data_IF_920081760974
#
_entry.id   IF_920081760974
#
_cell.length_a   1.000
_cell.length_b   1.000
_cell.length_c   1.000
_cell.angle_alpha   90.00
_cell.angle_beta   90.00
_cell.angle_gamma   90.00
#
_symmetry.space_group_name_H-M   'P 1'
#
loop_
_entity.id
_entity.type
_entity.pdbx_description
1 polymer ?
#
# COMPACT_ATOMS: atom_id res chain seq x y z
N UNK A 1 -14.59 18.80 26.79
CA UNK A 1 -14.50 19.05 25.37
C UNK A 1 -12.78 18.57 25.58
N UNK A 2 -12.44 17.12 25.08
CA UNK A 2 -11.20 17.04 24.85
C UNK A 2 -10.50 17.73 23.95
N UNK A 3 -9.29 18.08 24.27
CA UNK A 3 -8.78 18.50 23.12
C UNK A 3 -8.04 17.62 21.80
N UNK A 4 -9.25 17.62 21.16
CA UNK A 4 -8.88 17.14 19.88
C UNK A 4 -7.33 16.70 18.92
N UNK A 5 -6.97 17.91 19.48
CA UNK A 5 -5.69 18.21 18.95
C UNK A 5 -4.65 17.81 19.32
N UNK A 6 -4.60 16.87 20.65
CA UNK A 6 -3.52 16.29 21.40
C UNK A 6 -4.06 14.76 21.08
N UNK A 7 -4.02 13.89 20.18
CA UNK A 7 -4.03 12.73 19.82
C UNK A 7 -2.49 12.08 20.19
N UNK A 8 -2.26 10.91 21.03
CA UNK A 8 -1.39 10.67 21.33
C UNK A 8 -1.03 9.38 19.86
N UNK A 9 0.46 8.91 19.73
CA UNK A 9 1.11 8.15 18.51
C UNK A 9 -0.46 6.84 18.96
N UNK A 10 -0.82 6.62 20.11
CA UNK A 10 -1.67 4.92 20.21
C UNK A 10 -3.10 5.26 20.21
N UNK A 11 -3.42 6.44 20.13
CA UNK A 11 -4.90 6.81 19.68
C UNK A 11 -4.88 7.03 18.36
N UNK A 12 -3.79 7.86 17.41
CA UNK A 12 -3.69 7.46 15.89
C UNK A 12 -3.87 6.09 15.34
N UNK A 13 -2.71 5.39 16.10
CA UNK A 13 -2.71 4.49 15.37
C UNK A 13 -3.80 3.11 15.55
N UNK A 14 -5.23 3.40 16.47
CA UNK A 14 -6.02 2.88 16.73
C UNK A 14 -7.11 3.63 15.88
N UNK A 15 -7.37 5.15 15.96
CA UNK A 15 -8.48 5.81 15.20
C UNK A 15 -7.45 6.66 14.57
N UNK A 16 -6.83 7.04 13.98
CA UNK A 16 -6.31 8.96 13.15
C UNK A 16 -7.67 9.66 12.80
N UNK A 17 -8.96 8.81 12.00
CA UNK A 17 -9.83 9.61 11.25
C UNK A 17 -10.76 10.90 12.27
N UNK A 18 -10.67 11.06 13.78
CA UNK A 18 -11.02 12.02 14.25
C UNK A 18 -10.59 13.19 14.48
N UNK A 19 -9.09 12.85 15.08
CA UNK A 19 -8.11 13.82 14.60
C UNK A 19 -7.64 14.22 13.70
N UNK A 20 -7.84 13.65 12.12
CA UNK A 20 -7.51 14.34 10.83
C UNK A 20 -9.15 15.06 10.38
N UNK A 21 -9.90 14.98 10.79
CA UNK A 21 -11.26 15.52 10.62
C UNK A 21 -10.96 16.80 11.29
N UNK A 22 -10.81 16.97 12.54
CA UNK A 22 -10.18 17.99 13.13
C UNK A 22 -9.31 18.91 13.02
N UNK A 23 -8.31 18.28 12.21
CA UNK A 23 -7.15 19.34 11.62
C UNK A 23 -7.43 19.79 10.19
N UNK A 24 -8.52 19.05 9.25
CA UNK A 24 -8.73 19.87 8.54
C UNK A 24 -9.71 20.67 8.76
N UNK A 25 -10.56 20.79 9.75
CA UNK A 25 -11.65 22.32 9.92
C UNK A 25 -10.79 23.08 10.55
N UNK A 26 -9.81 22.71 11.73
CA UNK A 26 -9.34 23.98 12.30
C UNK A 26 -7.94 24.49 12.38
N UNK A 27 -6.92 23.27 11.70
CA UNK A 27 -5.59 23.45 11.63
C UNK A 27 -5.03 23.06 10.80
N UNK A 28 -5.29 23.15 9.38
CA UNK A 28 -4.67 21.72 8.04
C UNK A 28 -3.66 22.05 7.81
N UNK A 29 -2.95 22.64 8.32
CA UNK A 29 -1.57 22.46 8.54
C UNK A 29 -0.94 22.56 10.16
N UNK A 30 -0.55 21.04 10.54
CA UNK A 30 -0.42 21.23 11.96
C UNK A 30 1.16 20.68 12.15
N UNK A 31 1.96 21.21 13.39
CA UNK A 31 2.74 20.78 13.90
C UNK A 31 2.92 19.53 14.70
N UNK A 32 2.88 18.06 14.56
CA UNK A 32 2.77 17.25 15.20
C UNK A 32 3.75 16.93 16.51
N UNK A 33 4.10 17.14 17.67
CA UNK A 33 4.57 17.56 18.66
C UNK A 33 5.29 16.07 18.44
N UNK A 34 4.57 14.72 18.68
CA UNK A 34 5.27 13.43 19.20
C UNK A 34 6.20 13.08 18.11
N UNK A 35 5.68 12.87 16.83
CA UNK A 35 6.66 12.74 15.96
C UNK A 35 7.76 14.40 14.90
N UNK A 36 7.52 14.84 15.51
CA UNK A 36 8.43 16.66 15.15
C UNK A 36 8.13 16.65 13.48
N UNK A 37 6.92 16.37 13.28
CA UNK A 37 6.29 16.03 12.33
C UNK A 37 4.94 17.26 11.64
N UNK A 38 5.29 18.17 10.74
CA UNK A 38 4.10 19.22 10.16
C UNK A 38 3.62 17.94 8.95
N UNK A 39 1.91 18.56 9.30
CA UNK A 39 0.80 17.34 8.76
C UNK A 39 0.30 18.59 7.97
N UNK A 40 -0.35 17.79 7.14
CA UNK A 40 -0.84 18.70 5.54
C UNK A 40 -2.13 17.50 5.41
N UNK A 41 -3.30 18.15 5.71
CA UNK A 41 -4.52 17.02 5.72
C UNK A 41 -5.72 17.88 5.02
N UNK A 42 -5.83 18.61 4.07
CA UNK A 42 -6.72 18.63 2.95
C UNK A 42 -6.40 18.52 1.64
N UNK A 43 -7.37 17.98 0.68
CA UNK A 43 -7.23 17.38 0.02
C UNK A 43 -6.29 18.47 -1.11
N UNK A 44 -6.86 19.57 -1.01
CA UNK A 44 -6.04 20.24 -2.00
C UNK A 44 -4.90 21.09 -1.74
N UNK A 45 -4.51 20.84 0.04
CA UNK A 45 -3.43 21.21 0.45
C UNK A 45 -2.60 20.27 -0.01
N UNK A 46 -2.78 18.70 0.04
CA UNK A 46 -1.90 17.71 -0.04
C UNK A 46 -1.71 18.04 -1.46
N UNK A 47 -2.74 18.05 -2.45
CA UNK A 47 -2.33 18.31 -3.78
C UNK A 47 -1.18 19.26 -4.21
N UNK A 48 -1.12 20.30 -4.09
CA UNK A 48 -0.59 21.20 -3.68
C UNK A 48 0.92 20.91 -3.03
N UNK A 49 1.39 20.32 -2.25
CA UNK A 49 2.45 19.70 -1.27
C UNK A 49 2.82 18.79 -2.42
N UNK A 50 1.95 18.07 -2.74
CA UNK A 50 2.42 16.68 -3.80
C UNK A 50 2.77 16.78 -5.22
N UNK A 51 2.26 18.43 -5.67
CA UNK A 51 2.78 18.63 -7.09
C UNK A 51 4.20 19.30 -6.76
N UNK A 52 4.41 20.28 -5.56
CA UNK A 52 5.83 20.92 -5.25
C UNK A 52 7.31 19.80 -5.09
N UNK A 53 7.51 18.90 -5.97
CA UNK A 53 8.38 18.14 -5.33
C UNK A 53 9.89 18.35 -5.47
N UNK A 54 10.07 20.26 -5.99
CA UNK A 54 11.29 20.77 -5.89
C UNK A 54 10.90 21.39 -3.85
N UNK A 55 10.12 21.34 -3.63
CA UNK A 55 10.12 21.58 -2.41
C UNK A 55 9.99 20.77 -1.12
N UNK A 56 8.64 19.79 -1.50
CA UNK A 56 8.96 18.75 -0.79
C UNK A 56 9.27 17.52 -1.36
N UNK A 57 10.70 17.48 -1.14
CA UNK A 57 11.73 16.10 -1.70
C UNK A 57 11.60 15.19 -0.63
N UNK A 58 11.87 13.93 -1.27
CA UNK A 58 11.74 12.87 -0.66
C UNK A 58 12.96 13.02 0.83
N UNK A 59 12.13 12.42 2.01
CA UNK A 59 12.86 12.53 2.82
C UNK A 59 14.02 11.42 2.71
N UNK A 60 15.05 11.15 3.93
CA UNK A 60 15.99 10.44 3.94
C UNK A 60 15.01 9.55 4.95
N UNK A 61 14.22 9.77 5.66
CA UNK A 61 12.88 8.97 6.00
C UNK A 61 13.22 9.05 7.37
N UNK A 62 12.19 8.66 8.36
CA UNK A 62 12.07 8.07 9.67
C UNK A 62 12.98 7.02 9.99
N UNK A 63 13.95 7.02 10.72
CA UNK A 63 15.24 5.86 10.93
C UNK A 63 14.93 4.54 10.85
N UNK A 64 13.81 4.00 11.15
CA UNK A 64 13.16 2.42 11.39
C UNK A 64 13.15 2.06 9.38
N UNK A 65 12.30 2.81 9.03
CA UNK A 65 12.67 3.02 7.45
C UNK A 65 13.65 2.90 6.56
N UNK A 66 14.36 3.72 6.84
CA UNK A 66 15.96 3.81 6.49
C UNK A 66 16.58 2.47 6.63
N UNK A 67 16.95 1.95 7.87
CA UNK A 67 17.30 0.77 7.90
C UNK A 67 16.66 -0.60 7.61
N UNK A 68 15.56 -0.51 7.42
CA UNK A 68 14.37 -1.56 6.96
C UNK A 68 14.67 -1.63 5.10
N UNK A 69 14.71 -0.54 4.73
CA UNK A 69 14.36 -0.06 3.19
C UNK A 69 16.10 -0.25 2.28
N UNK A 70 16.84 -0.12 3.69
CA UNK A 70 17.98 0.92 2.78
C UNK A 70 17.82 2.19 1.60
N UNK A 71 19.07 2.69 1.70
CA UNK A 71 19.21 3.81 0.46
C UNK A 71 20.23 3.89 0.02
N UNK A 72 20.55 4.25 -1.22
CA UNK A 72 18.97 5.20 -2.20
C UNK A 72 18.64 4.02 -2.79
N UNK A 73 17.05 4.45 -2.62
CA UNK A 73 16.02 3.83 -3.12
C UNK A 73 14.92 4.35 -3.99
N UNK A 74 13.90 4.02 -4.83
CA UNK A 74 13.06 4.49 -5.37
C UNK A 74 12.17 5.67 -4.91
N UNK A 75 12.06 5.02 -3.88
CA UNK A 75 11.10 6.32 -3.06
C UNK A 75 12.26 7.54 -2.22
N UNK A 76 13.67 7.49 -2.30
CA UNK A 76 13.96 8.53 -1.94
C UNK A 76 15.36 8.92 -3.11
N UNK A 77 15.72 8.82 -4.23
CA UNK A 77 16.27 8.87 -5.38
C UNK A 77 15.17 10.30 -5.67
N UNK A 78 16.09 11.21 -6.90
CA UNK A 78 15.51 12.02 -7.38
C UNK A 78 15.77 12.44 -8.51
N UNK A 79 15.04 13.47 -9.55
CA UNK A 79 16.07 13.89 -10.46
C UNK A 79 16.17 12.61 -11.87
N UNK A 80 17.12 12.55 -12.85
CA UNK A 80 17.57 11.49 -13.54
C UNK A 80 17.65 9.92 -12.71
N UNK A 81 18.48 9.67 -11.81
CA UNK A 81 18.61 8.52 -11.17
C UNK A 81 17.18 8.27 -11.11
N UNK A 82 16.08 8.66 -10.18
CA UNK A 82 15.05 7.93 -10.20
C UNK A 82 14.23 7.78 -11.66
N UNK A 83 14.11 8.91 -12.78
CA UNK A 83 13.46 8.36 -13.72
C UNK A 83 14.79 7.22 -14.69
N UNK A 84 15.35 6.72 -14.15
CA UNK A 84 16.50 5.78 -14.78
C UNK A 84 15.69 4.46 -14.46
N UNK A 85 15.60 4.36 -12.94
CA UNK A 85 15.16 3.58 -12.07
C UNK A 85 13.69 3.16 -12.55
N UNK A 86 12.80 4.28 -12.29
CA UNK A 86 11.59 4.12 -12.81
C UNK A 86 10.71 3.44 -14.43
N UNK A 87 12.14 3.54 -15.03
CA UNK A 87 11.96 3.23 -16.60
C UNK A 87 11.81 1.47 -16.83
N UNK A 88 12.47 0.93 -15.45
CA UNK A 88 12.80 -0.81 -14.95
C UNK A 88 11.34 -1.11 -14.80
N UNK A 89 11.11 -0.12 -13.37
CA UNK A 89 9.92 -0.51 -12.51
C UNK A 89 8.80 -0.08 -13.56
N UNK A 90 8.43 0.63 -14.01
CA UNK A 90 7.18 0.80 -14.47
C UNK A 90 6.87 0.15 -16.34
N UNK A 91 8.02 -0.59 -16.66
CA UNK A 91 7.79 -1.09 -17.79
C UNK A 91 7.09 -2.04 -17.95
N UNK A 92 6.59 -3.23 -16.70
CA UNK A 92 5.96 -4.26 -16.74
C UNK A 92 4.56 -3.84 -15.87
N UNK A 93 4.78 -2.64 -15.56
CA UNK A 93 3.51 -2.38 -14.67
C UNK A 93 2.53 -1.21 -14.98
N UNK A 94 2.89 -0.98 -16.22
CA UNK A 94 1.76 0.16 -16.73
C UNK A 94 0.46 -0.58 -17.36
N UNK A 95 -0.55 0.09 -17.49
CA UNK A 95 -1.87 -0.74 -17.97
C UNK A 95 -1.86 -1.45 -19.13
N UNK A 96 -1.11 -0.88 -20.38
CA UNK A 96 -1.01 -2.33 -21.24
C UNK A 96 -0.32 -3.34 -20.80
N UNK A 97 0.48 -3.58 -20.43
CA UNK A 97 1.38 -4.72 -19.69
C UNK A 97 0.74 -5.13 -18.69
N UNK A 98 0.61 -4.39 -18.05
CA UNK A 98 -0.89 -5.65 -16.89
C UNK A 98 -2.00 -6.30 -17.47
N UNK A 99 -2.58 -5.60 -18.40
CA UNK A 99 -3.97 -6.22 -18.81
C UNK A 99 -3.62 -7.49 -19.98
N UNK A 100 -2.40 -7.28 -20.13
CA UNK A 100 -2.05 -8.91 -21.22
C UNK A 100 -1.88 -10.43 -20.02
N UNK A 101 -1.52 -9.66 -18.79
CA UNK A 101 -0.93 -11.01 -17.96
C UNK A 101 -2.06 -10.99 -16.81
N UNK A 102 -2.74 -10.24 -16.39
CA UNK A 102 -2.88 -10.15 -14.52
C UNK A 102 -4.33 -10.67 -14.79
N UNK A 103 -5.40 -11.35 -15.53
CA UNK A 103 -6.41 -12.12 -15.56
C UNK A 103 -5.72 -13.59 -14.92
N UNK A 104 -4.79 -13.76 -16.16
CA UNK A 104 -4.40 -14.98 -16.43
C UNK A 104 -3.71 -15.27 -15.38
N UNK A 105 -2.59 -14.37 -14.97
CA UNK A 105 -1.92 -14.75 -13.29
C UNK A 105 -2.83 -14.76 -11.81
N UNK A 106 -3.80 -13.64 -12.16
CA UNK A 106 -4.55 -13.87 -10.39
C UNK A 106 -5.70 -14.57 -10.15
N UNK A 107 -6.52 -14.44 -11.54
CA UNK A 107 -7.85 -15.63 -11.42
C UNK A 107 -7.31 -16.80 -10.85
N UNK A 108 -6.40 -17.63 -11.61
CA UNK A 108 -6.28 -19.20 -10.91
C UNK A 108 -5.57 -18.97 -9.66
N UNK A 109 -4.98 -17.95 -9.20
CA UNK A 109 -4.04 -17.52 -8.01
C UNK A 109 -5.83 -17.71 -6.54
N UNK A 110 -6.69 -16.58 -7.10
CA UNK A 110 -7.54 -16.43 -6.24
C UNK A 110 -8.67 -17.76 -6.10
N UNK A 111 -9.11 -18.36 -6.95
CA UNK A 111 -9.67 -19.69 -7.36
C UNK A 111 -9.18 -20.58 -6.31
N UNK A 112 -8.14 -21.18 -6.71
CA UNK A 112 -7.27 -21.78 -5.53
C UNK A 112 -7.07 -21.56 -4.11
N UNK A 113 -7.10 -20.79 -3.70
CA UNK A 113 -7.02 -20.37 -2.70
C UNK A 113 -8.97 -20.21 -1.78
N UNK A 114 -9.42 -19.85 -2.50
CA UNK A 114 -11.43 -20.05 -2.41
C UNK A 114 -11.90 -21.31 -2.20
N UNK A 115 -11.25 -22.20 -3.14
CA UNK A 115 -11.21 -23.87 -3.55
C UNK A 115 -11.09 -24.47 -1.65
N UNK A 116 -9.83 -24.07 -1.33
CA UNK A 116 -9.77 -24.74 0.31
C UNK A 116 -10.67 -23.90 1.32
N UNK A 117 -11.11 -22.26 0.75
CA UNK A 117 -12.12 -22.41 2.00
C UNK A 117 -13.03 -22.71 1.78
N UNK A 118 -13.65 -22.33 0.64
CA UNK A 118 -15.16 -22.87 0.40
C UNK A 118 -16.35 -23.61 1.43
N UNK A 119 -15.66 -24.95 1.52
CA UNK A 119 -16.11 -26.15 2.16
C UNK A 119 -16.40 -25.78 3.90
N UNK A 120 -15.50 -24.72 4.18
CA UNK A 120 -15.41 -24.31 5.54
C UNK A 120 -16.38 -23.70 6.43
N UNK A 121 -16.67 -22.75 5.37
CA UNK A 121 -17.98 -21.67 5.86
C UNK A 121 -17.74 -20.74 6.98
N UNK A 122 -16.04 -20.82 6.97
CA UNK A 122 -15.39 -19.62 8.06
C UNK A 122 -14.02 -19.45 7.62
N UNK A 123 -13.65 -18.42 7.77
CA UNK A 123 -12.02 -17.76 7.86
C UNK A 123 -11.93 -16.68 8.07
N UNK A 124 -11.08 -16.11 8.64
CA UNK A 124 -10.11 -14.81 8.08
C UNK A 124 -9.94 -14.84 7.11
N UNK A 125 -10.66 -13.51 6.61
CA UNK A 125 -10.25 -13.19 4.95
C UNK A 125 -9.26 -12.38 4.69
N UNK A 126 -8.34 -11.65 5.78
CA UNK A 126 -7.60 -10.99 5.97
C UNK A 126 -6.34 -11.92 5.46
N UNK A 127 -5.94 -13.25 6.43
CA UNK A 127 -4.78 -13.85 6.36
C UNK A 127 -5.07 -14.91 5.71
N UNK A 128 -6.64 -15.27 5.71
CA UNK A 128 -6.33 -17.28 4.41
C UNK A 128 -6.90 -16.51 3.30
N UNK A 129 -7.28 -15.24 3.04
CA UNK A 129 -7.61 -15.02 1.30
C UNK A 129 -6.73 -14.15 0.92
N UNK A 130 -6.98 -12.42 1.51
CA UNK A 130 -6.54 -11.32 0.58
C UNK A 130 -4.79 -11.11 0.73
N UNK A 131 -4.13 -11.91 1.99
CA UNK A 131 -2.78 -11.15 1.79
C UNK A 131 -2.13 -12.58 0.98
N UNK A 132 -2.82 -13.81 1.16
CA UNK A 132 -1.67 -14.79 0.31
C UNK A 132 -2.11 -14.43 -1.01
N UNK A 133 -3.13 -14.23 -1.60
CA UNK A 133 -3.59 -13.49 -2.80
C UNK A 133 -2.10 -12.68 -3.34
N UNK A 134 -2.29 -11.38 -2.77
CA UNK A 134 -1.30 -10.50 -2.65
C UNK A 134 0.05 -10.82 -2.88
N UNK A 135 0.35 -11.61 -2.06
CA UNK A 135 2.12 -11.89 -1.98
C UNK A 135 2.43 -12.67 -3.17
N UNK A 136 1.10 -13.58 -3.49
CA UNK A 136 1.40 -14.72 -4.20
C UNK A 136 1.41 -13.90 -5.91
N UNK A 137 0.78 -13.26 -6.62
CA UNK A 137 0.59 -12.82 -7.39
C UNK A 137 1.97 -11.81 -7.41
N UNK A 138 2.03 -10.68 -6.70
CA UNK A 138 3.25 -9.64 -6.75
C UNK A 138 4.44 -10.75 -7.21
N UNK A 139 4.70 -11.63 -5.87
CA UNK A 139 5.90 -12.62 -6.01
C UNK A 139 6.25 -13.17 -7.43
N UNK A 140 4.99 -13.60 -8.31
CA UNK A 140 5.15 -13.82 -9.69
C UNK A 140 5.54 -13.08 -10.74
N UNK A 141 4.84 -11.77 -10.12
CA UNK A 141 5.28 -10.65 -11.01
C UNK A 141 7.32 -10.11 -10.87
N UNK A 142 7.14 -10.34 -9.87
CA UNK A 142 8.92 -10.07 -9.53
C UNK A 142 9.64 -11.25 -10.67
N UNK A 143 8.92 -12.63 -10.36
CA UNK A 143 10.11 -14.05 -10.73
C UNK A 143 10.31 -14.29 -9.57
N UNK A 144 9.79 -14.46 -8.54
CA UNK A 144 9.74 -15.09 -6.90
C UNK A 144 8.93 -16.18 -6.93
N UNK A 145 9.19 -17.25 -8.21
CA UNK A 145 8.19 -18.21 -8.30
C UNK A 145 8.40 -18.91 -7.18
N UNK A 146 9.56 -19.37 -7.20
CA UNK A 146 10.06 -20.78 -6.28
C UNK A 146 9.99 -20.45 -4.92
N UNK A 147 9.42 -19.37 -3.93
CA UNK A 147 9.32 -18.58 -3.03
C UNK A 147 7.87 -19.43 -2.18
N UNK A 148 7.76 -20.11 -1.19
CA UNK A 148 6.48 -20.26 -1.00
C UNK A 148 5.77 -19.04 -0.17
N UNK A 149 4.35 -19.22 -0.41
CA UNK A 149 3.49 -17.98 0.22
C UNK A 149 3.65 -17.98 1.89
N UNK A 150 3.97 -18.53 2.33
CA UNK A 150 4.17 -18.23 3.93
C UNK A 150 5.46 -17.55 3.96
N UNK A 151 6.60 -18.05 3.71
CA UNK A 151 8.25 -17.31 3.23
C UNK A 151 7.62 -16.18 3.10
N UNK A 152 7.07 -15.44 1.89
CA UNK A 152 6.53 -14.20 1.29
C UNK A 152 6.07 -13.36 2.27
N UNK A 153 4.70 -14.38 3.14
CA UNK A 153 4.10 -13.29 4.67
C UNK A 153 5.07 -13.05 5.18
N UNK A 154 5.85 -13.94 5.74
CA UNK A 154 7.09 -13.93 6.93
C UNK A 154 7.87 -12.64 6.29
N UNK A 155 8.03 -12.32 5.27
CA UNK A 155 9.20 -11.17 4.74
C UNK A 155 8.63 -10.47 4.66
N UNK A 156 7.06 -10.07 4.12
CA UNK A 156 6.54 -8.54 4.70
C UNK A 156 6.35 -8.24 5.71
N UNK A 157 5.73 -9.26 6.88
CA UNK A 157 5.28 -8.67 7.86
C UNK A 157 6.99 -8.53 9.13
N UNK A 158 8.12 -8.71 8.40
CA UNK A 158 9.06 -8.70 8.92
C UNK A 158 10.17 -6.89 8.78
N UNK A 159 9.87 -7.22 7.42
CA UNK A 159 9.97 -5.58 6.83
C UNK A 159 9.10 -4.65 7.91
N UNK A 160 7.65 -4.75 7.41
CA UNK A 160 6.51 -4.23 8.03
C UNK A 160 7.45 -3.80 9.89
N UNK A 161 7.58 -4.69 10.69
CA UNK A 161 7.78 -4.76 11.86
C UNK A 161 9.51 -4.00 12.15
N UNK A 162 9.94 -4.04 11.35
CA UNK A 162 11.04 -3.07 11.04
C UNK A 162 11.16 -1.56 10.89
N UNK A 163 10.12 -1.59 9.82
CA UNK A 163 10.12 0.34 9.31
C UNK A 163 9.09 0.59 10.58
N UNK A 164 8.77 -0.10 11.37
CA UNK A 164 7.80 0.56 12.85
C UNK A 164 8.64 0.23 13.99
N UNK A 165 9.90 -0.25 13.82
CA UNK A 165 10.55 -0.21 14.80
C UNK A 165 11.15 0.94 15.66
N UNK A 166 10.32 1.73 16.35
CA UNK A 166 10.43 3.14 17.17
C UNK A 166 11.01 2.94 18.10
N UNK A 167 11.27 1.73 19.12
CA UNK A 167 11.50 1.82 20.19
C UNK A 167 13.11 1.18 19.71
N UNK A 168 13.49 1.29 18.97
CA UNK A 168 15.33 0.29 18.92
C UNK A 168 15.54 -0.91 19.09
N UNK A 169 14.91 -1.68 19.21
CA UNK A 169 14.72 -2.82 19.75
C UNK A 169 15.57 -3.63 18.77
N UNK A 170 16.61 -4.31 19.66
CA UNK A 170 17.63 -4.99 18.69
C UNK A 170 17.34 -6.48 18.21
N UNK A 171 16.31 -7.33 19.03
CA UNK A 171 15.89 -8.05 18.55
C UNK A 171 15.14 -7.88 17.18
N UNK A 172 14.16 -7.03 17.26
CA UNK A 172 13.94 -6.82 15.90
C UNK A 172 14.74 -6.29 14.64
N UNK A 173 15.84 -5.70 14.57
CA UNK A 173 16.87 -5.49 14.06
C UNK A 173 17.51 -6.84 13.36
N UNK A 174 17.73 -8.17 14.45
CA UNK A 174 18.61 -9.05 14.22
C UNK A 174 17.28 -9.79 13.13
N UNK A 175 16.45 -9.91 13.51
CA UNK A 175 15.00 -10.54 12.79
C UNK A 175 15.23 -9.94 11.64
N UNK A 176 15.22 -8.63 11.14
CA UNK A 176 14.86 -8.53 9.83
C UNK A 176 16.43 -8.56 9.08
N UNK A 177 17.48 -8.53 9.58
CA UNK A 177 18.91 -8.54 8.83
C UNK A 177 19.22 -10.58 8.61
N UNK A 178 18.38 -11.07 9.61
CA UNK A 178 18.29 -12.80 8.82
C UNK A 178 17.16 -12.86 7.77
N UNK A 179 16.00 -11.75 7.59
CA UNK A 179 15.10 -11.95 6.68
C UNK A 179 15.57 -11.25 5.56
N UNK A 180 16.32 -10.62 5.80
CA UNK A 180 16.89 -9.52 4.42
C UNK A 180 17.95 -10.25 3.97
N UNK A 181 18.52 -11.66 4.89
CA UNK A 181 19.74 -12.00 4.28
C UNK A 181 19.17 -13.18 3.00
N UNK A 182 18.25 -13.86 3.93
CA UNK A 182 16.94 -14.28 2.85
C UNK A 182 16.65 -14.01 1.54
N UNK A 183 16.25 -12.72 1.67
CA UNK A 183 15.29 -11.68 0.61
C UNK A 183 16.81 -12.29 -0.63
N UNK A 184 17.51 -11.55 -0.16
CA UNK A 184 18.91 -11.40 -1.16
C UNK A 184 19.73 -12.62 -1.52
N UNK A 185 19.52 -14.02 -0.82
CA UNK A 185 19.20 -15.09 -2.05
C UNK A 185 18.52 -15.39 -2.29
N UNK A 186 17.22 -15.40 -2.20
CA UNK A 186 16.21 -15.32 -3.22
C UNK A 186 16.12 -14.98 -4.81
N UNK A 187 16.49 -13.22 -4.35
CA UNK A 187 16.75 -12.51 -5.51
C UNK A 187 17.79 -12.62 -6.28
N UNK A 188 18.93 -13.12 -5.51
CA UNK A 188 19.93 -13.58 -6.36
C UNK A 188 20.14 -14.74 -7.41
N UNK A 189 19.26 -15.51 -6.71
CA UNK A 189 19.40 -17.05 -7.55
C UNK A 189 18.59 -16.25 -9.16
N UNK A 190 17.44 -15.53 -8.92
CA UNK A 190 16.68 -14.65 -9.82
C UNK A 190 17.67 -13.85 -10.68
N UNK A 191 18.33 -12.98 -9.97
CA UNK A 191 19.38 -11.90 -10.75
C UNK A 191 20.32 -12.78 -11.83
N UNK A 192 20.97 -13.81 -10.61
CA UNK A 192 22.15 -14.17 -11.69
C UNK A 192 21.79 -14.88 -13.32
N UNK A 193 20.33 -15.61 -13.22
CA UNK A 193 19.42 -15.93 -14.21
C UNK A 193 18.81 -14.72 -15.35
N UNK A 194 18.36 -13.81 -14.62
CA UNK A 194 18.23 -12.72 -15.75
C UNK A 194 19.13 -11.53 -16.18
N UNK A 195 20.47 -11.73 -15.58
CA UNK A 195 21.48 -11.02 -16.25
C UNK A 195 21.81 -11.08 -17.49
N UNK A 196 22.27 -12.73 -17.47
CA UNK A 196 22.16 -12.92 -19.17
C UNK A 196 21.14 -13.22 -19.60
N UNK A 197 19.93 -13.33 -19.59
CA UNK A 197 18.95 -14.11 -20.24
C UNK A 197 18.01 -12.66 -20.08
N UNK A 198 17.55 -11.48 -20.14
CA UNK A 198 16.70 -10.67 -20.14
C UNK A 198 15.28 -11.65 -20.23
N UNK A 199 14.14 -11.78 -19.13
CA UNK A 199 13.00 -11.99 -19.51
C UNK A 199 11.69 -11.30 -19.08
N UNK A 200 10.58 -11.05 -18.85
CA UNK A 200 9.36 -10.31 -18.63
C UNK A 200 9.08 -10.52 -17.02
N UNK A 201 10.37 -10.64 -16.04
CA UNK A 201 9.41 -10.03 -14.33
C UNK A 201 10.22 -8.77 -14.37
N UNK A 202 9.47 -8.36 -13.44
CA UNK A 202 10.15 -7.14 -12.79
C UNK A 202 11.84 -7.05 -12.35
N UNK A 203 11.89 -8.37 -11.94
CA UNK A 203 13.19 -8.18 -11.57
C UNK A 203 14.78 -7.90 -12.91
N UNK A 204 14.00 -8.31 -13.52
CA UNK A 204 15.12 -8.11 -14.99
C UNK A 204 14.50 -6.99 -15.74
N UNK A 205 13.15 -6.51 -15.72
CA UNK A 205 13.30 -5.22 -15.88
C UNK A 205 14.02 -4.07 -15.24
N UNK A 206 13.81 -4.46 -13.85
CA UNK A 206 14.88 -3.33 -13.30
C UNK A 206 16.11 -3.15 -13.21
N UNK A 207 16.61 -4.39 -13.56
CA UNK A 207 18.14 -5.19 -13.93
C UNK A 207 18.65 -4.15 -15.20
N UNK A 208 17.80 -4.51 -16.35
CA UNK A 208 18.32 -3.97 -17.35
C UNK A 208 17.50 -2.28 -17.93
N UNK A 209 16.57 -1.96 -17.41
CA UNK A 209 15.34 -0.81 -17.86
C UNK A 209 16.37 0.09 -17.39
N UNK A 210 16.09 1.37 -19.00
CA UNK A 210 16.85 3.03 -18.12
C UNK A 210 18.22 2.40 -18.54
N UNK A 211 19.03 1.43 -18.41
CA UNK A 211 20.51 1.53 -18.51
C UNK A 211 21.00 1.54 -19.56
N UNK A 212 22.13 2.05 -20.15
CA UNK A 212 23.30 1.79 -21.27
C UNK A 212 23.06 0.51 -21.89
N UNK A 213 23.02 0.67 -23.39
CA UNK A 213 23.14 -0.45 -23.99
C UNK A 213 24.38 -1.20 -23.58
N UNK A 214 24.41 -2.58 -23.41
CA UNK A 214 25.24 -3.52 -22.49
C UNK A 214 25.79 -3.48 -21.27
N UNK A 215 25.16 -2.62 -20.80
CA UNK A 215 24.65 -1.93 -18.86
C UNK A 215 23.45 -2.94 -18.11
N UNK A 216 24.27 -3.06 -16.94
CA UNK A 216 23.07 -3.74 -15.83
C UNK A 216 23.32 -3.10 -14.93
N UNK A 217 22.00 -2.94 -13.79
CA UNK A 217 22.63 -2.27 -12.60
C UNK A 217 22.88 -3.75 -11.76
N UNK A 218 23.33 -3.52 -10.61
CA UNK A 218 24.38 -4.88 -9.57
C UNK A 218 23.07 -5.22 -8.53
N UNK A 219 23.19 -6.70 -8.16
CA UNK A 219 22.22 -7.12 -7.26
C UNK A 219 22.09 -5.60 -6.12
N UNK A 220 23.13 -5.16 -5.76
CA UNK A 220 23.25 -4.55 -4.45
C UNK A 220 22.61 -3.23 -4.78
N UNK A 221 22.59 -2.77 -6.28
CA UNK A 221 21.98 -1.41 -6.62
C UNK A 221 20.34 -1.57 -6.78
N UNK A 222 19.90 -2.83 -7.04
CA UNK A 222 18.73 -2.59 -6.89
C UNK A 222 17.85 -3.17 -5.63
N UNK A 223 18.60 -3.93 -4.70
CA UNK A 223 18.18 -4.88 -3.62
C UNK A 223 17.48 -3.54 -2.88
N UNK A 224 17.97 -2.62 -2.19
CA UNK A 224 16.81 -1.17 -1.42
C UNK A 224 15.57 -1.36 -2.32
N UNK A 225 15.70 -0.92 -3.62
CA UNK A 225 14.10 -1.12 -4.26
C UNK A 225 13.72 -2.01 -4.20
N UNK A 226 14.25 -3.52 -3.92
CA UNK A 226 13.49 -4.66 -4.14
C UNK A 226 12.52 -4.81 -2.33
N UNK A 227 13.35 -4.14 -1.67
CA UNK A 227 13.30 -4.19 -0.20
C UNK A 227 11.79 -3.26 -0.37
N UNK A 228 11.54 -2.40 -0.91
CA UNK A 228 10.13 -0.89 -0.92
C UNK A 228 9.10 -2.20 -1.64
N UNK A 229 9.25 -2.74 -2.80
CA UNK A 229 8.57 -3.61 -3.52
C UNK A 229 8.32 -4.45 -2.57
N UNK A 230 8.81 -5.11 -1.80
CA UNK A 230 8.25 -6.50 -1.29
C UNK A 230 7.85 -5.88 0.01
N UNK A 231 8.17 -4.85 0.65
CA UNK A 231 7.02 -4.40 1.75
C UNK A 231 5.79 -3.68 1.03
N UNK A 232 5.68 -2.48 0.25
CA UNK A 232 4.47 -2.28 -0.08
C UNK A 232 3.71 -2.94 -0.77
N UNK A 233 4.52 -3.65 -1.67
CA UNK A 233 4.19 -4.39 -3.14
C UNK A 233 3.05 -5.90 -2.48
N UNK A 234 4.01 -6.32 -1.50
CA UNK A 234 2.97 -7.96 -1.00
C UNK A 234 1.99 -7.34 -0.47
N UNK A 235 1.88 -6.58 0.44
CA UNK A 235 1.04 -6.34 1.74
C UNK A 235 -0.19 -5.70 1.14
N UNK A 236 0.15 -4.17 -0.06
CA UNK A 236 -0.83 -3.18 -0.35
C UNK A 236 -2.05 -3.31 -0.72
N UNK A 237 -1.64 -4.31 -1.89
CA UNK A 237 -2.94 -5.41 -2.71
C UNK A 237 -4.13 -5.53 -2.25
N UNK A 238 -3.65 -6.76 -1.28
CA UNK A 238 -4.48 -7.34 0.00
C UNK A 238 -4.99 -6.69 1.03
N UNK A 239 -4.16 -5.71 1.50
CA UNK A 239 -5.35 -4.66 2.15
C UNK A 239 -6.07 -3.44 1.71
N UNK A 240 -5.62 -3.31 0.73
CA UNK A 240 -6.39 -2.77 -0.07
C UNK A 240 -8.10 -3.84 -0.25
N UNK A 241 -8.14 -4.95 -0.58
CA UNK A 241 -8.69 -5.65 -0.60
C UNK A 241 -9.96 -6.52 0.18
N UNK A 242 -9.07 -6.29 1.75
CA UNK A 242 -9.56 -6.64 2.94
C UNK A 242 -10.52 -5.20 3.17
N UNK A 243 -9.54 -3.97 3.46
CA UNK A 243 -10.75 -2.83 3.47
C UNK A 243 -12.07 -2.93 2.89
N UNK A 244 -11.90 -3.03 1.31
CA UNK A 244 -13.30 -2.79 0.28
C UNK A 244 -14.44 -3.90 1.14
N UNK A 245 -13.52 -5.22 1.38
CA UNK A 245 -14.59 -6.55 1.67
C UNK A 245 -14.96 -6.09 3.74
N UNK A 246 -14.08 -5.62 4.00
CA UNK A 246 -14.95 -4.67 5.45
C UNK A 246 -15.94 -3.80 4.84
N UNK A 247 -16.14 -2.88 4.54
CA UNK A 247 -16.79 -2.16 3.87
C UNK A 247 -18.56 -2.41 2.97
N UNK A 248 -17.80 -4.04 2.41
CA UNK A 248 -19.23 -4.39 1.80
C UNK A 248 -19.67 -5.19 3.18
N UNK A 249 -19.37 -5.80 3.89
CA UNK A 249 -19.68 -6.64 4.75
C UNK A 249 -20.27 -5.76 6.01
N UNK A 250 -20.06 -4.68 6.20
CA UNK A 250 -20.66 -3.61 7.04
C UNK A 250 -22.31 -3.07 6.50
N UNK A 251 -22.36 -3.30 4.77
CA UNK A 251 -22.73 -2.56 4.24
C UNK A 251 -23.72 -3.70 3.23
N UNK A 252 -24.27 -4.92 3.85
CA UNK A 252 -25.42 -5.77 3.06
C UNK A 252 -26.26 -5.53 1.83
N UNK A 253 -26.59 -4.51 1.58
CA UNK A 253 -27.01 -3.62 0.67
C UNK A 253 -26.06 -4.03 -0.64
N UNK A 254 -25.15 -2.97 -0.03
CA UNK A 254 -23.69 -3.32 -1.20
C UNK A 254 -23.25 -4.54 -1.22
N UNK A 255 -23.17 -5.25 -1.01
CA UNK A 255 -22.67 -6.27 -0.58
C UNK A 255 -23.31 -7.19 -1.73
N UNK A 256 -24.75 -7.46 -1.68
CA UNK A 256 -25.83 -7.96 -2.49
C UNK A 256 -25.40 -7.23 -3.73
N UNK A 257 -25.66 -5.68 -3.84
CA UNK A 257 -25.12 -5.70 -5.16
C UNK A 257 -23.87 -6.26 -6.10
N UNK A 258 -22.53 -5.91 -5.64
CA UNK A 258 -21.98 -6.59 -5.75
C UNK A 258 -21.98 -7.63 -5.83
N UNK A 259 -22.22 -8.57 -5.33
CA UNK A 259 -22.76 -10.11 -5.53
C UNK A 259 -23.34 -10.52 -6.73
N UNK A 260 -24.26 -9.34 -7.27
CA UNK A 260 -24.92 -9.85 -8.61
C UNK A 260 -24.49 -9.39 -9.62
N UNK A 261 -23.65 -8.27 -9.52
CA UNK A 261 -22.65 -7.39 -10.75
C UNK A 261 -21.69 -7.28 -10.12
N UNK A 262 -20.86 -8.67 -10.35
CA UNK A 262 -19.58 -8.46 -9.50
C UNK A 262 -18.28 -7.91 -10.51
N UNK A 263 -18.67 -8.19 -11.93
CA UNK A 263 -17.45 -7.30 -12.91
C UNK A 263 -17.67 -6.01 -13.13
N UNK A 264 -18.57 -5.28 -12.86
CA UNK A 264 -19.24 -3.63 -13.09
C UNK A 264 -18.58 -3.57 -11.63
N UNK A 265 -19.00 -4.06 -10.28
CA UNK A 265 -18.68 -3.46 -9.37
C UNK A 265 -17.31 -3.68 -8.49
N UNK A 266 -16.96 -4.42 -8.37
CA UNK A 266 -15.57 -5.36 -8.15
C UNK A 266 -14.62 -4.05 -7.72
N UNK A 267 -14.43 -3.26 -9.35
CA UNK A 267 -13.30 -2.50 -9.12
C UNK A 267 -13.64 -0.78 -8.55
N UNK A 268 -14.76 -0.86 -8.44
CA UNK A 268 -15.77 0.41 -7.19
C UNK A 268 -15.36 -0.02 -6.21
N UNK A 269 -15.70 -1.11 -5.69
CA UNK A 269 -15.67 -1.45 -4.40
C UNK A 269 -14.22 -1.27 -3.97
N UNK A 270 -13.24 -1.83 -4.66
CA UNK A 270 -11.72 -1.64 -4.51
C UNK A 270 -11.35 -0.67 -4.53
N UNK A 271 -11.70 0.53 -5.63
CA UNK A 271 -11.37 2.15 -5.60
C UNK A 271 -11.35 2.53 -4.22
N UNK A 272 -12.77 2.13 -3.80
CA UNK A 272 -13.67 2.94 -2.51
C UNK A 272 -12.66 2.42 -1.26
N UNK A 273 -12.80 1.16 -1.30
CA UNK A 273 -11.81 0.50 -0.06
C UNK A 273 -10.08 0.83 0.39
N UNK A 274 -9.55 1.48 -0.92
CA UNK A 274 -8.87 2.17 -1.02
C UNK A 274 -8.99 4.06 -0.45
N UNK A 275 -9.80 3.95 -0.57
CA UNK A 275 -10.35 5.89 -0.29
C UNK A 275 -10.86 6.00 0.89
N UNK A 276 -11.58 4.87 1.53
CA UNK A 276 -12.56 5.06 2.72
C UNK A 276 -11.27 4.36 4.43
N UNK A 277 -10.44 3.44 3.31
CA UNK A 277 -8.98 2.73 4.43
C UNK A 277 -7.82 2.96 3.04
N UNK A 278 -7.10 3.82 3.68
CA UNK A 278 -6.26 4.15 2.89
C UNK A 278 -4.95 3.45 3.24
N UNK A 279 -4.45 2.11 2.76
CA UNK A 279 -3.14 1.39 3.22
C UNK A 279 -1.80 2.24 3.56
N UNK A 280 -1.52 3.20 2.82
CA UNK A 280 -0.69 4.40 3.14
C UNK A 280 -1.11 5.45 3.30
N UNK A 281 -1.01 5.82 4.61
CA UNK A 281 -1.89 6.70 5.29
C UNK A 281 -1.28 8.36 4.89
N UNK A 282 0.06 8.06 5.38
CA UNK A 282 1.31 9.33 4.90
C UNK A 282 2.24 9.20 4.36
N UNK A 283 1.93 10.35 3.52
CA UNK A 283 3.76 10.13 2.42
C UNK A 283 4.67 11.12 3.13
N UNK A 284 5.50 10.80 3.54
CA UNK A 284 6.53 11.66 4.40
C UNK A 284 7.52 12.52 3.53
N UNK A 285 7.88 13.62 3.14
CA UNK A 285 8.54 14.70 2.67
C UNK A 285 9.67 14.99 3.73
N UNK A 286 10.50 16.51 3.25
CA UNK A 286 11.40 16.87 3.57
C UNK A 286 11.24 18.21 2.70
N UNK A 287 10.97 19.59 3.59
CA UNK A 287 10.94 21.04 3.31
C UNK A 287 12.13 21.50 3.10
N UNK A 288 12.88 21.59 1.22
CA UNK A 288 14.36 21.89 1.06
C UNK A 288 14.35 23.54 1.07
N UNK A 289 13.00 24.15 1.14
CA UNK A 289 12.99 25.15 2.03
C UNK A 289 11.83 26.08 2.65
N UNK A 290 12.07 26.97 3.11
CA UNK A 290 10.37 27.51 3.77
C UNK A 290 9.30 27.40 2.93
N UNK A 291 8.22 27.01 2.73
CA UNK A 291 7.04 27.31 2.18
C UNK A 291 5.37 27.26 3.23
N UNK A 292 4.96 28.44 2.16
CA UNK A 292 3.46 28.91 3.05
C UNK A 292 2.53 28.01 1.95
N UNK A 293 1.67 27.20 3.30
CA UNK A 293 0.66 26.58 2.84
C UNK A 293 -0.74 26.75 3.58
N UNK A 294 -1.39 27.15 3.55
CA UNK A 294 -2.99 27.42 3.89
C UNK A 294 -2.62 28.05 4.92
N UNK A 295 -1.85 29.39 5.11
CA UNK A 295 -1.57 30.47 5.59
C UNK A 295 -0.69 29.94 6.99
N UNK A 296 0.02 28.35 6.81
CA UNK A 296 1.09 28.38 7.64
C UNK A 296 2.49 28.40 7.03
N UNK A 297 3.63 28.40 7.68
CA UNK A 297 5.02 28.62 7.24
C UNK A 297 5.34 27.03 7.71
N UNK A 298 6.11 25.98 6.94
CA UNK A 298 6.49 24.99 7.58
C UNK A 298 8.29 25.62 6.87
N UNK A 299 9.14 25.34 7.99
CA UNK A 299 10.36 25.99 7.87
C UNK A 299 11.60 25.06 6.63
N UNK A 300 12.13 25.05 6.54
CA UNK A 300 13.32 24.52 5.75
C UNK A 300 13.83 23.83 6.24
N UNK A 301 14.27 22.29 6.08
CA UNK A 301 14.58 21.49 6.92
C UNK A 301 13.51 20.08 7.42
N UNK A 302 12.16 20.81 7.79
CA UNK A 302 11.01 20.43 8.72
C UNK A 302 11.00 18.87 7.53
N UNK A 303 10.26 18.20 8.53
CA UNK A 303 9.56 16.49 8.28
C UNK A 303 8.28 17.19 7.59
N UNK A 304 7.67 16.69 6.61
CA UNK A 304 6.28 16.97 6.46
C UNK A 304 5.69 15.58 6.34
N UNK A 305 4.62 15.51 6.42
CA UNK A 305 3.79 14.44 5.92
C UNK A 305 2.32 14.51 5.60
N UNK A 306 2.37 14.69 4.21
CA UNK A 306 1.16 14.53 3.03
C UNK A 306 0.02 13.56 4.11
N UNK A 307 -1.00 14.06 4.17
CA UNK A 307 -1.98 13.07 4.85
C UNK A 307 -2.87 12.11 4.22
N UNK A 308 -2.67 11.38 3.36
CA UNK A 308 -3.20 10.33 2.10
C UNK A 308 -4.42 10.33 2.48
N UNK A 309 -4.85 9.32 3.70
CA UNK A 309 -5.88 9.05 4.26
C UNK A 309 -6.46 10.13 5.16
N UNK A 310 -6.08 11.02 5.12
CA UNK A 310 -7.11 12.46 5.54
C UNK A 310 -7.49 13.17 3.92
N UNK A 311 -6.58 13.20 3.21
CA UNK A 311 -6.99 13.69 1.76
C UNK A 311 -8.01 12.99 1.60
N UNK A 312 -7.72 12.08 1.75
CA UNK A 312 -9.48 11.12 0.88
C UNK A 312 -10.65 10.40 1.65
N UNK A 313 -10.53 11.84 2.76
CA UNK A 313 -12.05 11.58 3.74
C UNK A 313 -12.11 13.10 4.07
N UNK A 314 -11.89 13.87 3.01
CA UNK A 314 -11.95 15.90 3.06
C UNK A 314 -13.02 15.58 2.85
N UNK A 315 -14.05 16.63 3.40
CA UNK A 315 -15.49 16.69 2.90
C UNK A 315 -15.92 17.92 1.91
N UNK A 316 -14.75 18.97 1.57
CA UNK A 316 -15.13 19.42 0.41
C UNK A 316 -14.74 18.73 -0.89
N UNK A 317 -13.75 17.76 -0.74
CA UNK A 317 -14.07 16.84 -1.85
C UNK A 317 -15.25 15.64 -2.24
N UNK A 318 -15.09 14.76 -0.97
CA UNK A 318 -16.22 13.82 -0.71
C UNK A 318 -17.28 14.04 -0.09
N UNK A 319 -18.61 13.97 -1.14
CA UNK A 319 -20.32 13.97 0.05
C UNK A 319 -19.73 12.47 0.62
N UNK A 320 -20.35 12.50 1.86
CA UNK A 320 -20.22 11.47 2.93
C UNK A 320 -19.52 11.04 3.23
N UNK A 321 -18.10 11.54 3.40
CA UNK A 321 -16.51 11.23 3.51
C UNK A 321 -16.30 10.38 3.87
N UNK A 322 -16.90 10.19 5.41
CA UNK A 322 -16.62 8.62 6.12
C UNK A 322 -17.58 7.40 5.85
N UNK A 323 -18.80 7.51 4.57
CA UNK A 323 -19.32 6.45 4.50
C UNK A 323 -18.63 5.83 3.29
N UNK A 324 -18.67 4.14 3.34
CA UNK A 324 -18.12 3.34 2.51
C UNK A 324 -19.34 3.30 1.32
N UNK A 325 -18.91 3.97 0.07
CA UNK A 325 -20.13 3.51 -0.96
C UNK A 325 -19.13 3.39 -2.36
N UNK A 326 -19.62 2.18 -2.93
CA UNK A 326 -19.53 1.98 -3.99
C UNK A 326 -20.21 2.61 -5.21
N UNK A 327 -21.28 3.43 -5.06
CA UNK A 327 -22.09 3.94 -5.78
C UNK A 327 -21.84 5.25 -6.52
N UNK A 328 -20.10 5.58 -5.45
CA UNK A 328 -19.45 6.83 -5.98
C UNK A 328 -19.61 7.81 -7.36
N UNK A 329 -19.81 8.45 -7.95
CA UNK A 329 -19.05 9.01 -8.88
C UNK A 329 -17.57 8.49 -8.90
N UNK A 330 -16.70 8.27 -9.87
CA UNK A 330 -15.49 7.99 -9.98
C UNK A 330 -14.88 9.26 -9.86
N UNK A 331 -14.18 9.71 -9.15
CA UNK A 331 -13.21 10.40 -8.58
C UNK A 331 -11.41 9.69 -8.48
N UNK A 332 -10.35 10.46 -8.75
CA UNK A 332 -9.34 10.31 -8.30
C UNK A 332 -9.01 9.99 -6.65
N UNK A 333 -8.87 9.79 -5.97
CA UNK A 333 -8.41 9.68 -4.46
C UNK A 333 -6.67 9.11 -4.25
N UNK A 334 -6.25 9.62 -3.15
CA UNK A 334 -4.74 10.29 -3.09
C UNK A 334 -3.93 8.76 -2.21
N UNK A 335 -4.87 7.17 -2.33
CA UNK A 335 -3.81 5.96 -1.98
C UNK A 335 -2.94 6.10 -2.49
N UNK A 336 -2.43 6.51 -3.89
CA UNK A 336 -1.49 6.09 -4.56
C UNK A 336 -0.07 7.11 -4.53
N UNK A 337 -0.82 7.93 -3.69
CA UNK A 337 0.33 9.47 -3.56
C UNK A 337 0.20 10.06 -4.75
N UNK A 338 1.74 11.11 -4.69
CA UNK A 338 1.44 11.72 -6.20
C UNK A 338 2.79 11.68 -6.95
N UNK A 339 2.79 12.21 -7.91
CA UNK A 339 4.16 12.65 -8.97
C UNK A 339 5.29 13.32 -8.11
N UNK A 340 6.33 13.08 -8.78
CA UNK A 340 6.89 12.28 -9.51
C UNK A 340 7.19 10.39 -8.71
N UNK A 341 6.56 10.61 -7.37
CA UNK A 341 6.53 9.47 -6.83
C UNK A 341 5.13 8.59 -6.69
N UNK A 342 4.37 9.28 -7.79
CA UNK A 342 3.03 7.87 -7.73
C UNK A 342 3.13 6.66 -8.05
N UNK A 343 2.44 5.45 -7.58
CA UNK A 343 2.97 4.46 -7.23
C UNK A 343 2.84 3.91 -8.61
N UNK A 344 4.10 3.07 -8.73
CA UNK A 344 4.61 2.10 -10.04
C UNK A 344 3.36 1.26 -10.29
N UNK A 345 2.91 0.63 -9.25
CA UNK A 345 2.04 -0.72 -8.96
C UNK A 345 0.37 -0.79 -9.26
N UNK A 346 -0.06 0.56 -9.58
CA UNK A 346 -1.31 1.43 -8.76
C UNK A 346 -2.49 0.49 -10.10
N UNK A 347 -2.14 -0.01 -11.28
CA UNK A 347 -2.88 -0.72 -11.95
C UNK A 347 -2.71 -2.57 -11.48
N UNK A 348 -1.70 -3.27 -11.38
CA UNK A 348 -1.47 -4.47 -10.89
C UNK A 348 -2.59 -4.73 -9.24
N UNK A 349 -2.00 -3.23 -8.27
CA UNK A 349 -3.10 -3.40 -7.68
C UNK A 349 -4.58 -3.40 -7.49
N UNK A 350 -4.99 -2.67 -8.14
CA UNK A 350 -6.77 -2.32 -8.65
C UNK A 350 -6.84 -3.97 -9.23
N UNK A 351 -6.02 -4.52 -10.50
CA UNK A 351 -6.66 -5.58 -11.04
C UNK A 351 -6.37 -6.87 -9.72
N UNK A 352 -5.58 -7.11 -9.01
CA UNK A 352 -5.46 -8.23 -8.22
C UNK A 352 -6.32 -7.98 -7.55
N UNK A 353 -6.92 -7.03 -6.85
CA UNK A 353 -8.01 -6.47 -5.73
C UNK A 353 -9.59 -6.42 -6.52
N UNK A 354 -9.56 -5.92 -7.85
CA UNK A 354 -11.28 -6.19 -8.42
C UNK A 354 -11.24 -7.84 -8.80
N UNK A 355 -9.80 -8.42 -9.01
CA UNK A 355 -10.02 -10.20 -9.12
C UNK A 355 -10.30 -10.75 -8.01
N UNK A 356 -9.95 -10.37 -6.85
CA UNK A 356 -10.00 -11.12 -5.44
C UNK A 356 -11.79 -10.65 -5.40
N UNK A 357 -12.14 -9.62 -5.06
CA UNK A 357 -13.22 -9.51 -4.64
C UNK A 357 -14.37 -10.02 -5.45
N UNK A 358 -14.68 -10.21 -6.64
CA UNK A 358 -15.05 -10.61 -7.71
C UNK A 358 -14.83 -11.71 -7.35
N UNK A 359 -13.84 -12.87 -7.14
CA UNK A 359 -14.29 -14.21 -7.10
C UNK A 359 -14.80 -14.51 -5.95
N UNK A 360 -14.38 -14.05 -4.65
CA UNK A 360 -14.85 -13.92 -3.60
C UNK A 360 -16.23 -13.95 -3.16
N UNK A 361 -16.74 -12.75 -3.74
CA UNK A 361 -18.40 -12.28 -3.66
C UNK A 361 -19.22 -13.74 -4.70
N UNK A 362 -18.48 -13.63 -5.94
CA UNK A 362 -19.06 -14.99 -7.04
C UNK A 362 -19.06 -16.43 -6.04
N UNK A 363 -17.93 -16.80 -5.52
CA UNK A 363 -17.97 -17.94 -4.91
C UNK A 363 -18.18 -18.27 -3.41
N UNK A 364 -18.53 -17.50 -2.26
CA UNK A 364 -18.82 -17.41 -1.05
C UNK A 364 -20.22 -17.07 -0.98
N UNK A 365 -21.38 -17.98 -1.37
CA UNK A 365 -22.65 -17.40 -0.60
C UNK A 365 -23.30 -17.03 0.52
N UNK A 366 -23.77 -15.74 0.86
CA UNK A 366 -23.93 -15.63 1.98
C UNK A 366 -23.17 -15.16 3.13
N UNK A 367 -21.78 -14.36 1.93
CA UNK A 367 -20.57 -13.99 3.02
C UNK A 367 -21.37 -12.84 4.08
N UNK A 368 -20.59 -13.02 5.06
CA UNK A 368 -21.31 -11.96 5.89
C UNK A 368 -19.66 -12.19 7.47
N UNK A 369 -19.69 -10.67 7.99
CA UNK A 369 -19.19 -10.95 9.18
C UNK A 369 -19.19 -12.02 10.45
N UNK A 370 -18.75 -12.54 10.64
CA UNK A 370 -18.99 -12.94 11.77
C UNK A 370 -19.05 -12.43 12.76
N UNK A 371 -20.34 -12.65 13.28
CA UNK A 371 -20.78 -11.97 14.69
C UNK A 371 -20.05 -12.11 16.01
N UNK A 372 -19.14 -13.05 16.11
CA UNK A 372 -18.22 -13.36 17.51
C UNK A 372 -17.31 -13.22 17.48
N UNK A 373 -16.74 -12.96 15.98
CA UNK A 373 -15.11 -12.48 15.52
C UNK A 373 -14.82 -10.74 15.45
N UNK A 374 -13.84 -10.34 15.84
CA UNK A 374 -13.48 -8.79 16.26
C UNK A 374 -12.83 -8.33 14.50
N UNK A 375 -13.43 -7.45 14.11
CA UNK A 375 -12.71 -7.08 12.92
C UNK A 375 -12.09 -5.98 13.19
N UNK A 376 -10.69 -5.74 13.11
CA UNK A 376 -9.71 -4.34 13.57
C UNK A 376 -8.98 -4.01 12.04
N UNK A 377 -9.30 -2.88 12.14
CA UNK A 377 -8.65 -1.88 11.03
C UNK A 377 -7.01 -0.95 12.08
N UNK A 378 -6.18 -1.49 11.90
CA UNK A 378 -5.02 -0.50 12.72
C UNK A 378 -3.63 0.03 11.82
N UNK A 379 -3.58 1.44 12.44
CA UNK A 379 -2.25 2.23 12.04
C UNK A 379 -2.73 3.28 11.40
N UNK A 380 -1.74 4.35 11.01
CA UNK A 380 -2.12 5.34 10.96
C UNK A 380 -0.95 5.76 9.61
N UNK A 381 0.33 5.26 9.29
CA UNK A 381 1.22 5.54 8.49
C UNK A 381 1.09 4.44 7.19
N UNK A 382 1.30 3.32 7.80
CA UNK A 382 -0.02 1.82 7.30
C UNK A 382 -1.22 1.72 7.95
N UNK A 383 -2.38 1.19 7.54
CA UNK A 383 -3.22 0.85 8.08
C UNK A 383 -3.91 -0.23 7.16
N UNK A 384 -4.35 -0.79 7.71
CA UNK A 384 -5.14 -2.06 7.16
C UNK A 384 -6.00 -2.95 8.04
N UNK A 385 -7.22 -3.44 7.50
CA UNK A 385 -7.84 -4.60 8.64
C UNK A 385 -7.13 -5.72 8.45
N UNK A 386 -6.37 -6.25 9.58
CA UNK A 386 -5.42 -7.31 10.00
C UNK A 386 -6.09 -8.28 10.52
N UNK A 387 -7.82 -8.07 10.73
CA UNK A 387 -8.36 -9.52 11.15
C UNK A 387 -9.95 -8.74 10.41
N UNK A 388 -10.38 -10.15 9.35
CA UNK A 388 -11.20 -9.73 8.86
C UNK A 388 -12.13 -11.27 9.13
N UNK A 389 -12.82 -12.09 10.00
CA UNK A 389 -13.52 -12.81 10.02
C UNK A 389 -14.65 -12.55 9.59
N UNK A 390 -15.25 -13.94 8.86
CA UNK A 390 -16.48 -13.87 7.92
C UNK A 390 -16.40 -15.25 7.96
N UNK A 391 -18.16 -15.79 7.77
CA UNK A 391 -19.30 -16.41 7.37
C UNK A 391 -19.79 -16.94 6.10
N UNK A 392 -19.91 -18.07 6.08
CA UNK A 392 -20.72 -18.02 4.52
C UNK A 392 -21.38 -19.42 4.91
N UNK A 393 -22.27 -19.49 3.63
CA UNK A 393 -22.99 -20.79 3.77
C UNK A 393 -22.05 -22.33 2.62
N UNK A 394 -21.47 -22.82 3.40
CA UNK A 394 -21.05 -23.84 2.55
C UNK A 394 -21.32 -25.16 2.33
#
# INVERSE_FOLDING_TARGET
>A
MENVLEYSPDELFRDPYPFYAALRRDKPVHFYEPTGEWLITRWADCQIAGASSDVFVPSDGFMPMVKTMEVPNVLTMTGSEHSCLRQGIDAPLIQPAVDVYVDNLARPIVQAYLAELRERGEADLTKELFEPISVRCVANVMGLTQVDSATLVRWFHALNTGAQNVGDDPAVWQMLDDVKAEIKTAVGAVYEKVVSTPDGTLISHIVHGGMPEGSVRSLAEIMPTLHVIILGGLQEPGHGAANAALGLLQNPEQAAALAANPGALSLKAYDEGLRWIAPIGVAARRASRSFTIAGTTIPEGAIVGIVLASANRDEERWEEANEFRIDRARKPNAAFGYRPHFCSGHYLSRNIGRIALEECFSTLPGLRLDPTGRCEAQGWRFRGVINLPARWNA
#
